data_IF_637621534660
#
_entry.id   IF_637621534660
#
_cell.length_a   1.000
_cell.length_b   1.000
_cell.length_c   1.000
_cell.angle_alpha   90.00
_cell.angle_beta   90.00
_cell.angle_gamma   90.00
#
_symmetry.space_group_name_H-M   'P 1'
#
loop_
_entity.id
_entity.type
_entity.pdbx_description
1 polymer ?
#
# COMPACT_ATOMS: atom_id res chain seq x y z
N UNK A 1 10.65 -0.25 5.89
CA UNK A 1 9.05 -1.12 6.29
C UNK A 1 7.69 -0.84 6.92
N UNK A 2 6.47 -1.07 6.86
CA UNK A 2 5.73 -0.63 6.99
C UNK A 2 4.97 -1.72 7.96
N UNK A 3 4.33 -1.73 9.44
CA UNK A 3 4.07 -3.09 9.79
C UNK A 3 2.26 -2.92 9.69
N UNK A 4 1.67 -3.93 9.28
CA UNK A 4 0.43 -4.32 8.79
C UNK A 4 0.08 -5.92 9.73
N UNK A 5 -1.15 -6.15 10.02
CA UNK A 5 -1.82 -7.06 10.50
C UNK A 5 -2.23 -7.69 9.89
N UNK A 6 -1.94 -9.40 9.79
CA UNK A 6 -2.43 -10.76 9.02
C UNK A 6 -4.00 -10.65 9.16
N UNK A 7 -4.67 -10.91 8.44
CA UNK A 7 -5.90 -10.91 8.58
C UNK A 7 -6.44 -12.26 9.67
N UNK A 8 -5.75 -13.42 8.95
CA UNK A 8 -6.10 -14.71 8.91
C UNK A 8 -5.22 -15.72 10.53
N UNK A 9 -4.21 -14.74 10.78
CA UNK A 9 -3.08 -15.12 11.79
C UNK A 9 -3.11 -14.57 12.95
N UNK A 10 -3.98 -13.24 12.64
CA UNK A 10 -3.62 -11.72 13.82
C UNK A 10 -2.48 -11.46 14.15
N UNK A 11 -1.31 -11.72 13.54
CA UNK A 11 -0.07 -11.32 13.74
C UNK A 11 0.60 -10.32 12.97
N UNK A 12 1.41 -9.84 13.10
CA UNK A 12 2.08 -8.59 12.45
C UNK A 12 2.93 -8.97 11.52
N UNK A 13 2.27 -8.51 10.29
CA UNK A 13 3.48 -8.41 9.05
C UNK A 13 4.17 -7.44 8.73
N UNK A 14 5.45 -7.64 8.26
CA UNK A 14 6.15 -6.54 8.12
C UNK A 14 6.56 -6.89 6.46
N UNK A 15 5.98 -5.75 5.52
CA UNK A 15 6.20 -5.49 4.24
C UNK A 15 7.13 -3.90 3.90
N UNK A 16 7.96 -4.71 3.21
CA UNK A 16 8.73 -3.22 2.38
C UNK A 16 7.75 -2.54 1.38
N UNK A 17 7.77 -1.42 1.81
CA UNK A 17 6.84 -0.37 0.90
C UNK A 17 7.62 -0.71 -0.42
N UNK A 18 8.73 -0.36 -1.17
CA UNK A 18 9.24 -0.67 -2.26
C UNK A 18 8.87 -1.73 -3.39
N UNK A 19 8.67 -2.88 -2.35
CA UNK A 19 8.12 -3.97 -3.06
C UNK A 19 6.60 -4.19 -3.39
N UNK A 20 5.68 -2.96 -2.50
CA UNK A 20 4.29 -3.40 -2.38
C UNK A 20 3.59 -2.44 -4.06
N UNK A 21 3.51 -3.48 -5.40
CA UNK A 21 3.58 -3.16 -6.70
C UNK A 21 1.87 -2.47 -6.42
N UNK A 22 0.61 -2.99 -5.73
CA UNK A 22 -0.40 -2.54 -5.37
C UNK A 22 -1.21 -2.80 -4.14
N UNK A 23 -2.28 -1.89 -3.68
CA UNK A 23 -3.10 -2.03 -2.84
C UNK A 23 -4.96 -1.93 -3.08
N UNK A 24 -5.01 -3.19 -3.03
CA UNK A 24 -7.10 -3.53 -3.74
C UNK A 24 -7.68 -3.48 -2.18
N UNK A 25 -8.96 -3.27 -2.55
CA UNK A 25 -10.45 -4.09 -1.52
C UNK A 25 -10.87 -5.22 -2.47
N UNK A 26 -10.48 -6.18 -1.66
CA UNK A 26 -11.04 -7.80 -1.69
C UNK A 26 -12.01 -8.37 -0.71
N UNK A 27 -13.35 -7.48 -0.99
CA UNK A 27 -14.71 -7.80 -0.59
C UNK A 27 -14.76 -6.14 0.74
N UNK A 28 -15.10 -7.21 1.91
CA UNK A 28 -14.48 -6.48 3.03
C UNK A 28 -12.87 -6.34 3.54
N UNK A 29 -12.30 -6.63 2.87
CA UNK A 29 -10.39 -6.28 3.76
C UNK A 29 -9.85 -6.04 2.59
N UNK A 30 -8.52 -5.38 3.15
CA UNK A 30 -7.53 -5.25 2.24
C UNK A 30 -6.66 -6.01 1.79
N UNK A 31 -6.49 -6.15 0.44
CA UNK A 31 -5.24 -7.08 -0.11
C UNK A 31 -4.14 -6.02 -0.52
N UNK A 32 -2.70 -6.65 0.00
CA UNK A 32 -1.64 -5.89 -0.06
C UNK A 32 -0.76 -6.92 -1.16
N UNK A 33 -0.54 -6.61 -2.31
CA UNK A 33 0.35 -7.53 -3.30
C UNK A 33 2.51 -6.94 -3.43
N UNK A 34 2.49 -8.04 -3.05
CA UNK A 34 4.08 -7.60 -2.94
C UNK A 34 5.04 -8.59 -3.82
N UNK A 35 5.31 -8.78 -5.42
CA UNK A 35 5.75 -9.50 -6.24
C UNK A 35 4.66 -10.18 -6.48
N UNK A 36 5.05 -11.42 -6.53
CA UNK A 36 3.86 -12.41 -6.87
C UNK A 36 3.22 -12.65 -5.60
N UNK A 37 3.22 -12.24 -4.82
CA UNK A 37 2.92 -12.68 -3.39
C UNK A 37 1.51 -11.98 -2.97
N UNK A 38 0.83 -12.27 -2.11
CA UNK A 38 -0.46 -11.15 -1.49
C UNK A 38 -0.83 -11.60 0.02
N UNK A 39 -1.05 -10.56 0.73
CA UNK A 39 -1.00 -10.37 1.90
C UNK A 39 -2.28 -9.86 1.85
N UNK A 40 -3.67 -10.53 2.82
CA UNK A 40 -4.92 -9.75 3.49
C UNK A 40 -4.65 -9.17 4.86
N UNK A 41 -5.07 -8.29 5.03
CA UNK A 41 -4.67 -7.13 6.41
C UNK A 41 -5.83 -7.00 6.94
N UNK A 42 -6.06 -6.22 7.98
CA UNK A 42 -6.92 -6.13 8.96
C UNK A 42 -6.86 -4.37 8.60
N UNK A 43 -5.89 -3.47 8.58
CA UNK A 43 -6.01 -1.87 8.29
C UNK A 43 -7.14 -2.11 7.13
N UNK A 44 -7.72 -0.67 6.80
CA UNK A 44 -8.29 -0.71 5.99
C UNK A 44 -7.16 0.07 4.93
N UNK A 45 -8.31 -0.31 3.33
CA UNK A 45 -7.20 0.34 2.56
C UNK A 45 -6.73 1.43 2.10
N UNK A 46 -7.37 2.32 3.01
CA UNK A 46 -7.04 3.98 2.91
C UNK A 46 -5.79 4.17 4.28
N UNK A 47 -6.21 3.09 5.07
CA UNK A 47 -4.92 3.40 6.12
C UNK A 47 -3.62 2.68 5.79
N UNK A 48 -3.81 1.16 5.10
CA UNK A 48 -2.83 0.92 4.55
C UNK A 48 -2.03 1.88 2.86
N UNK A 49 -2.75 2.36 2.22
CA UNK A 49 -2.54 3.13 1.37
C UNK A 49 -1.41 4.36 2.31
N UNK A 50 -2.48 4.36 2.84
CA UNK A 50 -1.32 6.68 3.69
C UNK A 50 -0.24 5.99 4.37
N UNK A 51 0.03 4.64 4.66
CA UNK A 51 1.39 3.89 5.82
C UNK A 51 1.84 3.85 4.01
N UNK A 52 2.11 3.38 3.30
CA UNK A 52 2.85 3.02 2.02
C UNK A 52 3.11 4.79 1.13
N UNK A 53 2.93 5.44 1.22
CA UNK A 53 2.11 6.64 0.75
C UNK A 53 3.33 7.64 1.46
N UNK A 54 3.81 7.90 2.95
CA UNK A 54 3.66 8.15 3.62
C UNK A 54 5.24 7.68 3.45
N UNK A 55 5.55 6.86 3.63
CA UNK A 55 6.93 5.75 3.29
C UNK A 55 7.63 6.67 2.34
N UNK A 56 6.66 6.35 0.71
CA UNK A 56 7.70 6.80 -0.02
C UNK A 56 7.99 8.06 -0.56
N UNK A 57 7.10 8.77 0.19
CA UNK A 57 7.21 10.31 -0.24
C UNK A 57 8.53 10.91 1.34
N UNK A 58 8.62 9.58 2.14
CA UNK A 58 9.83 10.35 2.89
C UNK A 58 11.02 9.94 1.74
N UNK A 59 11.62 8.72 0.99
CA UNK A 59 12.26 8.28 0.36
C UNK A 59 12.84 9.51 -0.50
N UNK A 60 13.82 9.85 -0.91
CA UNK A 60 14.57 10.97 -2.25
C UNK A 60 14.60 10.42 -3.27
N UNK A 61 14.69 8.79 -3.58
CA UNK A 61 14.87 8.17 -4.56
C UNK A 61 13.34 7.81 -5.41
N UNK A 62 12.47 7.82 -4.80
CA UNK A 62 11.30 7.56 -5.37
C UNK A 62 10.74 8.50 -6.27
N UNK A 63 11.21 9.37 -6.79
CA UNK A 63 10.68 10.93 -7.64
C UNK A 63 11.20 9.39 -9.12
N UNK A 64 12.00 9.28 -9.35
CA UNK A 64 12.24 8.79 -10.36
C UNK A 64 11.96 7.16 -10.62
N UNK A 65 11.53 6.40 -10.02
CA UNK A 65 11.00 5.09 -9.99
C UNK A 65 9.76 4.75 -11.02
N UNK A 66 10.03 3.78 -12.42
CA UNK A 66 9.01 3.93 -13.43
C UNK A 66 7.59 2.98 -12.98
N UNK A 67 8.06 2.47 -12.06
CA UNK A 67 6.88 1.56 -12.00
C UNK A 67 5.78 2.33 -11.22
N UNK A 68 6.12 3.28 -10.24
CA UNK A 68 5.50 4.21 -9.77
C UNK A 68 4.70 4.86 -10.18
N UNK A 69 4.07 5.29 -11.22
CA UNK A 69 2.56 6.25 -11.98
C UNK A 69 1.66 5.29 -11.69
N UNK A 70 1.63 4.26 -12.09
CA UNK A 70 0.36 3.17 -11.94
C UNK A 70 -0.24 2.91 -10.29
N UNK A 71 1.12 2.72 -9.81
CA UNK A 71 0.18 2.45 -8.47
C UNK A 71 0.23 3.34 -7.36
N UNK A 72 0.91 4.93 -7.77
CA UNK A 72 0.41 6.14 -6.97
C UNK A 72 -0.96 6.44 -7.24
N UNK A 73 -1.20 6.56 -8.40
CA UNK A 73 -3.03 6.96 -8.56
C UNK A 73 -3.93 6.13 -7.94
N UNK A 74 -3.71 4.80 -7.65
CA UNK A 74 -4.12 4.00 -6.94
C UNK A 74 -4.27 4.14 -5.29
N UNK A 75 -2.90 4.01 -4.98
CA UNK A 75 -2.70 4.92 -3.38
C UNK A 75 -3.65 6.22 -3.36
N UNK A 76 -3.43 6.97 -3.82
CA UNK A 76 -3.47 8.15 -3.64
C UNK A 76 -5.30 8.29 -3.72
N UNK A 77 -6.09 7.28 -4.66
CA UNK A 77 -7.31 7.32 -4.64
C UNK A 77 -7.91 6.27 -2.94
N UNK A 78 -7.31 5.28 -2.85
CA UNK A 78 -7.56 4.66 -1.86
C UNK A 78 -7.35 5.51 -0.51
N UNK A 79 -6.07 6.43 -0.33
CA UNK A 79 -5.74 7.23 0.68
C UNK A 79 -6.80 8.35 0.81
N UNK A 80 -7.67 8.83 -0.21
CA UNK A 80 -8.52 9.93 -0.27
C UNK A 80 -7.46 11.03 -0.24
N UNK A 81 -6.65 11.13 -1.24
CA UNK A 81 -5.46 12.17 -1.47
C UNK A 81 -5.78 12.49 -2.66
N UNK A 82 -6.71 11.70 -3.29
CA UNK A 82 -7.19 12.57 -4.90
C UNK A 82 -7.61 13.98 -5.26
N UNK A 83 -7.05 14.99 -5.50
CA UNK A 83 -7.55 16.52 -5.24
C UNK A 83 -8.16 16.14 -6.57
N UNK A 84 -9.59 16.38 -6.52
CA UNK A 84 -10.62 17.08 -7.66
C UNK A 84 -9.82 18.22 -8.44
N UNK A 85 -8.89 17.90 -9.57
CA UNK A 85 -8.91 18.42 -10.52
C UNK A 85 -10.08 19.08 -11.80
#
# INVERSE_FOLDING_TARGET
MIKLTDKKYKTPIYLAPENINSVYVEGQHTAVYVGDLSHTVLESPEEVAKKVLLYKMAMKDYSNDSVWPETKNTLFALAGLEDTQ
#
